data_IF_947519046355
#
_entry.id   IF_947519046355
#
_cell.length_a   1.000
_cell.length_b   1.000
_cell.length_c   1.000
_cell.angle_alpha   90.00
_cell.angle_beta   90.00
_cell.angle_gamma   90.00
#
_symmetry.space_group_name_H-M   'P 1'
#
loop_
_entity.id
_entity.type
_entity.pdbx_description
1 polymer ?
#
# COMPACT_ATOMS: atom_id res chain seq x y z
N UNK A 1 59.31 18.01 15.80
CA UNK A 1 58.07 18.38 15.95
C UNK A 1 57.32 17.05 16.54
N UNK A 2 56.54 16.56 17.39
CA UNK A 2 56.13 15.67 17.95
C UNK A 2 54.49 16.16 18.08
N UNK A 3 53.55 15.35 17.33
CA UNK A 3 52.21 15.53 17.53
C UNK A 3 51.57 15.27 18.66
N UNK A 4 50.87 16.07 18.87
CA UNK A 4 50.07 15.60 20.45
C UNK A 4 49.30 14.57 20.18
N UNK A 5 49.30 13.21 21.19
CA UNK A 5 48.48 12.50 21.41
C UNK A 5 46.59 13.13 21.71
N UNK A 6 46.01 12.76 20.83
CA UNK A 6 44.44 12.93 21.03
C UNK A 6 43.94 12.48 22.41
N UNK A 7 43.54 12.92 23.50
CA UNK A 7 42.69 12.68 24.73
C UNK A 7 42.01 10.83 24.20
N UNK A 8 42.16 10.00 24.46
CA UNK A 8 40.91 8.75 24.74
C UNK A 8 39.99 9.48 24.83
N UNK A 9 38.70 9.36 24.30
CA UNK A 9 37.22 9.08 24.81
C UNK A 9 36.74 8.45 26.17
N UNK A 10 36.36 9.61 26.87
CA UNK A 10 35.47 9.23 28.41
C UNK A 10 35.12 7.98 27.99
N UNK A 11 35.33 6.86 29.19
CA UNK A 11 34.49 5.25 29.28
C UNK A 11 33.17 5.54 29.65
N UNK A 12 32.50 5.18 28.41
CA UNK A 12 30.95 5.48 28.98
C UNK A 12 30.84 4.29 30.21
N UNK A 13 30.14 4.21 31.27
CA UNK A 13 30.22 3.49 32.48
C UNK A 13 28.33 3.19 33.05
N UNK A 14 27.94 2.44 33.63
CA UNK A 14 26.76 2.19 34.39
C UNK A 14 25.54 2.23 33.19
N UNK A 15 24.77 2.61 33.40
CA UNK A 15 23.52 2.07 32.45
C UNK A 15 23.52 2.63 31.50
N UNK A 16 24.39 3.89 30.64
CA UNK A 16 24.89 4.26 29.75
C UNK A 16 25.13 3.07 28.58
N UNK A 17 26.87 2.72 29.06
CA UNK A 17 27.47 1.53 28.26
C UNK A 17 26.03 0.46 28.07
N UNK A 18 25.41 0.28 29.15
CA UNK A 18 24.36 -1.11 28.71
C UNK A 18 23.18 -0.70 27.58
N UNK A 19 22.64 0.51 27.33
CA UNK A 19 21.81 1.11 26.64
C UNK A 19 22.72 0.96 25.11
N UNK A 20 23.86 1.58 24.79
CA UNK A 20 24.41 1.93 24.10
C UNK A 20 24.82 0.09 23.49
N UNK A 21 24.94 -0.78 23.95
CA UNK A 21 25.50 -2.06 23.66
C UNK A 21 24.06 -3.24 23.38
N UNK A 22 22.70 -2.15 24.22
CA UNK A 22 21.27 -2.37 23.50
C UNK A 22 21.14 -2.13 22.09
N UNK A 23 21.38 -1.13 21.85
CA UNK A 23 21.10 -0.28 20.72
C UNK A 23 21.63 -0.76 19.85
N UNK A 24 22.55 -1.09 19.92
CA UNK A 24 23.76 -1.56 19.09
C UNK A 24 23.37 -2.79 18.34
N UNK A 25 22.68 -4.29 19.81
CA UNK A 25 22.20 -5.25 19.44
C UNK A 25 20.54 -4.93 18.27
N UNK A 26 20.17 -4.02 18.67
CA UNK A 26 19.08 -3.66 18.29
C UNK A 26 18.99 -3.42 16.30
N UNK A 27 20.10 -2.97 17.06
CA UNK A 27 20.54 -2.30 15.18
C UNK A 27 20.97 -3.23 14.37
N UNK A 28 21.76 -4.43 14.88
CA UNK A 28 22.41 -5.49 14.14
C UNK A 28 21.34 -6.40 14.00
N UNK A 29 20.04 -6.60 14.72
CA UNK A 29 19.30 -7.65 14.48
C UNK A 29 18.24 -6.83 13.13
N UNK A 30 17.81 -5.49 13.67
CA UNK A 30 16.91 -4.85 12.37
C UNK A 30 18.18 -5.39 11.30
N UNK A 31 18.98 -5.01 10.78
CA UNK A 31 19.71 -4.73 9.73
C UNK A 31 20.08 -6.41 9.36
N UNK A 32 19.62 -7.73 10.40
CA UNK A 32 19.60 -9.20 9.90
C UNK A 32 18.21 -9.46 9.39
N UNK A 33 17.39 -8.56 10.10
CA UNK A 33 16.22 -9.17 9.53
C UNK A 33 15.05 -8.30 9.08
N UNK A 34 15.69 -7.41 8.47
CA UNK A 34 14.95 -6.14 7.71
C UNK A 34 14.10 -6.67 6.28
N UNK A 35 14.79 -7.64 5.90
CA UNK A 35 13.82 -7.90 4.88
C UNK A 35 12.50 -9.09 5.05
N UNK A 36 12.54 -9.72 6.12
CA UNK A 36 11.58 -10.42 6.92
C UNK A 36 10.66 -8.94 7.46
N UNK A 37 11.22 -8.15 7.92
CA UNK A 37 10.40 -7.11 8.86
C UNK A 37 9.27 -6.39 8.05
N UNK A 38 10.20 -6.12 6.93
CA UNK A 38 9.00 -5.27 5.57
C UNK A 38 8.76 -6.60 4.90
N UNK A 39 8.68 -7.54 4.70
CA UNK A 39 7.64 -8.40 3.84
C UNK A 39 6.44 -9.14 5.28
N UNK A 40 6.53 -8.58 6.24
CA UNK A 40 5.92 -8.86 7.25
C UNK A 40 4.55 -7.93 7.24
N UNK A 41 5.43 -6.59 7.78
CA UNK A 41 4.84 -5.47 7.64
C UNK A 41 3.76 -5.24 6.62
N UNK A 42 3.98 -5.42 5.01
CA UNK A 42 3.54 -4.99 3.85
C UNK A 42 2.79 -6.24 3.91
N UNK A 43 2.78 -7.56 4.41
CA UNK A 43 1.54 -8.69 4.05
C UNK A 43 0.68 -8.15 5.47
N UNK A 44 1.05 -8.01 6.44
CA UNK A 44 -0.03 -7.67 7.47
C UNK A 44 -0.67 -6.33 7.38
N UNK A 45 -0.32 -5.45 6.65
CA UNK A 45 -0.66 -3.95 6.51
C UNK A 45 -1.99 -4.60 5.52
N UNK A 46 -1.28 -5.65 4.07
CA UNK A 46 -2.70 -6.02 3.56
C UNK A 46 -3.28 -6.65 3.85
N UNK A 47 -3.60 -7.96 5.31
CA UNK A 47 -4.40 -8.99 5.67
C UNK A 47 -5.18 -8.17 6.28
N UNK A 48 -4.49 -7.01 7.42
CA UNK A 48 -5.32 -5.94 8.23
C UNK A 48 -6.69 -5.45 7.20
N UNK A 49 -6.62 -5.09 6.11
CA UNK A 49 -7.46 -4.61 4.92
C UNK A 49 -8.46 -5.83 4.57
N UNK A 50 -8.25 -6.77 4.63
CA UNK A 50 -9.32 -7.95 4.61
C UNK A 50 -10.00 -8.32 6.01
N UNK A 51 -9.31 -8.11 7.03
CA UNK A 51 -9.66 -8.78 8.63
C UNK A 51 -10.98 -7.83 9.03
N UNK A 52 -10.48 -6.69 8.15
CA UNK A 52 -12.06 -5.71 8.56
C UNK A 52 -13.75 -6.02 8.19
N UNK A 53 -13.52 -6.39 7.08
CA UNK A 53 -15.33 -6.89 6.49
C UNK A 53 -15.15 -8.32 7.44
N UNK A 54 -13.81 -9.38 7.45
CA UNK A 54 -14.33 -11.00 8.40
C UNK A 54 -14.87 -10.32 9.40
N UNK A 55 -13.99 -9.68 10.14
CA UNK A 55 -14.68 -9.52 11.87
C UNK A 55 -16.18 -8.87 12.29
N UNK A 56 -16.27 -8.05 10.87
CA UNK A 56 -18.02 -7.56 10.99
C UNK A 56 -19.07 -8.43 10.38
N UNK A 57 -18.37 -9.37 9.35
CA UNK A 57 -19.35 -10.85 9.25
C UNK A 57 -19.49 -11.60 10.10
N UNK A 58 -18.83 -11.91 10.98
CA UNK A 58 -19.01 -12.74 12.28
C UNK A 58 -19.60 -11.71 13.33
N UNK A 59 -20.12 -11.17 13.10
CA UNK A 59 -20.62 -9.76 14.37
C UNK A 59 -19.58 -9.04 15.38
N UNK A 60 -18.39 -9.35 14.88
CA UNK A 60 -17.40 -8.95 16.00
C UNK A 60 -17.05 -6.95 15.51
N UNK A 61 -18.35 -6.33 15.76
CA UNK A 61 -18.62 -4.75 15.15
C UNK A 61 -17.51 -3.95 15.58
N UNK A 62 -17.22 -4.39 17.13
CA UNK A 62 -16.37 -3.23 17.23
C UNK A 62 -14.83 -3.39 17.18
N UNK A 63 -14.22 -4.55 16.85
CA UNK A 63 -12.79 -4.82 15.94
C UNK A 63 -13.20 -4.57 14.65
N UNK A 64 -13.76 -4.61 13.91
CA UNK A 64 -14.24 -4.51 13.07
C UNK A 64 -13.38 -3.05 12.60
N UNK A 65 -14.69 -2.25 13.34
CA UNK A 65 -14.39 -0.61 13.32
C UNK A 65 -13.05 0.19 13.92
N UNK A 66 -12.27 -1.03 15.23
CA UNK A 66 -11.37 -0.51 15.01
C UNK A 66 -10.48 -0.26 14.06
N UNK A 67 -10.26 -1.80 13.21
CA UNK A 67 -9.52 -1.87 11.78
C UNK A 67 -9.79 -0.62 11.10
N UNK A 68 -10.85 -0.67 10.68
CA UNK A 68 -11.63 0.58 9.79
C UNK A 68 -10.66 1.90 10.77
N UNK A 69 -10.71 2.47 11.62
CA UNK A 69 -10.29 3.55 12.30
C UNK A 69 -8.97 3.62 11.91
N UNK A 70 -7.96 2.57 12.24
CA UNK A 70 -6.57 2.36 12.39
C UNK A 70 -5.96 2.43 10.98
N UNK A 71 -6.88 1.88 10.09
CA UNK A 71 -6.67 2.63 8.19
C UNK A 71 -7.21 3.61 7.78
N UNK A 72 -7.78 4.27 8.35
CA UNK A 72 -8.44 5.64 7.94
C UNK A 72 -7.45 6.75 7.68
N UNK A 73 -6.98 6.89 8.29
CA UNK A 73 -5.48 7.89 7.72
C UNK A 73 -4.58 7.67 6.85
N UNK A 74 -4.62 6.10 6.63
CA UNK A 74 -4.31 5.73 5.07
C UNK A 74 -4.86 5.61 3.96
N UNK A 75 -5.86 5.58 4.18
CA UNK A 75 -6.96 4.77 2.77
C UNK A 75 -8.07 5.99 3.13
N UNK A 76 -8.70 6.98 2.19
CA UNK A 76 -10.40 7.55 2.10
C UNK A 76 -11.25 6.43 2.69
N UNK A 77 -11.23 5.09 2.41
CA UNK A 77 -11.97 3.90 2.51
C UNK A 77 -13.69 4.33 1.85
N UNK A 78 -13.21 5.37 0.90
CA UNK A 78 -14.40 5.55 0.05
C UNK A 78 -15.03 3.95 -0.83
N UNK A 79 -17.15 3.72 -0.01
CA UNK A 79 -16.91 2.24 -0.89
C UNK A 79 -16.89 2.12 -2.20
N UNK A 80 -16.96 3.03 -3.32
CA UNK A 80 -17.43 3.03 -4.57
C UNK A 80 -16.03 2.47 -5.10
N UNK A 81 -14.86 2.05 -4.22
CA UNK A 81 -13.79 2.29 -4.49
C UNK A 81 -13.25 0.69 -3.95
N UNK A 82 -14.09 0.28 -3.67
CA UNK A 82 -13.48 -1.39 -2.19
C UNK A 82 -14.11 -2.04 -2.41
N UNK A 83 -13.48 -3.57 -2.58
CA UNK A 83 -13.76 -4.73 -2.54
C UNK A 83 -15.15 -5.28 -1.81
N UNK A 84 -16.30 -5.66 -1.82
CA UNK A 84 -17.07 -6.36 -0.64
C UNK A 84 -17.18 -7.72 -0.87
N UNK A 85 -16.50 -8.04 0.50
CA UNK A 85 -16.46 -9.68 1.12
C UNK A 85 -18.07 -9.85 1.38
N UNK A 86 -17.87 -11.31 1.93
CA UNK A 86 -18.99 -11.33 2.44
C UNK A 86 -20.65 -11.69 2.00
N UNK A 87 -20.74 -11.23 1.09
CA UNK A 87 -22.21 -11.10 0.85
C UNK A 87 -22.86 -12.12 -0.25
N UNK A 88 -23.92 -11.78 -0.31
CA UNK A 88 -24.92 -13.07 -0.94
C UNK A 88 -24.81 -13.30 -2.13
N UNK A 89 -24.34 -12.15 -2.99
CA UNK A 89 -24.04 -12.10 -4.44
C UNK A 89 -22.63 -12.98 -4.56
N UNK A 90 -21.72 -13.15 -3.70
CA UNK A 90 -20.18 -13.82 -3.84
C UNK A 90 -19.37 -13.27 -3.68
N UNK A 91 -18.53 -13.97 -3.07
CA UNK A 91 -17.40 -13.92 -2.26
C UNK A 91 -16.52 -12.75 -2.44
N UNK A 92 -16.28 -12.22 -3.77
CA UNK A 92 -15.45 -10.62 -3.91
C UNK A 92 -16.19 -9.75 -4.65
N UNK A 93 -17.00 -8.54 -4.29
CA UNK A 93 -17.61 -8.04 -5.61
C UNK A 93 -17.50 -6.26 -5.29
N UNK A 94 -18.08 -5.69 -6.15
CA UNK A 94 -17.87 -3.81 -5.83
C UNK A 94 -19.09 -3.43 -6.54
N UNK A 95 -19.45 -2.33 -5.82
CA UNK A 95 -20.75 -1.72 -5.94
C UNK A 95 -20.74 -0.30 -6.83
N UNK A 96 -21.50 0.13 -7.86
CA UNK A 96 -21.60 1.05 -8.19
C UNK A 96 -22.09 2.63 -7.19
N UNK A 97 -21.80 3.60 -7.19
CA UNK A 97 -22.65 4.43 -6.17
C UNK A 97 -23.37 4.20 -6.38
N UNK A 98 -24.28 4.69 -7.00
CA UNK A 98 -25.79 4.29 -7.42
C UNK A 98 -26.61 2.98 -6.24
N UNK A 99 -25.68 1.85 -6.56
CA UNK A 99 -26.04 0.77 -5.89
C UNK A 99 -25.88 0.94 -4.17
N UNK A 100 -24.71 1.40 -3.95
CA UNK A 100 -24.42 1.93 -2.90
C UNK A 100 -25.47 2.16 -2.23
N UNK A 101 -25.75 3.31 -2.70
CA UNK A 101 -27.01 4.27 -2.35
C UNK A 101 -28.46 3.73 -1.68
N UNK A 102 -28.59 3.10 -2.86
CA UNK A 102 -29.44 2.17 -2.78
C UNK A 102 -29.75 0.94 -1.51
N UNK A 103 -28.34 0.55 -1.37
CA UNK A 103 -28.14 -0.50 -0.04
C UNK A 103 -27.76 0.32 1.42
N UNK A 104 -28.30 1.55 1.46
CA UNK A 104 -28.24 2.22 2.48
C UNK A 104 -26.91 3.31 2.55
N UNK A 105 -26.42 3.71 2.09
CA UNK A 105 -25.15 4.58 1.41
C UNK A 105 -25.67 5.59 1.76
N UNK A 106 -25.41 6.66 2.84
CA UNK A 106 -25.43 8.06 2.68
C UNK A 106 -24.56 8.73 2.04
N UNK A 107 -24.86 9.87 0.98
CA UNK A 107 -24.01 10.21 -0.24
C UNK A 107 -23.13 11.25 0.34
N UNK A 108 -23.73 11.98 1.82
CA UNK A 108 -23.08 12.98 2.39
C UNK A 108 -21.68 12.25 3.53
N UNK A 109 -21.59 10.95 4.00
CA UNK A 109 -21.07 9.88 4.71
C UNK A 109 -20.68 8.83 4.16
N UNK A 110 -20.31 8.81 2.43
CA UNK A 110 -20.13 7.75 2.16
C UNK A 110 -18.88 7.09 3.01
N UNK A 111 -17.93 7.70 3.32
CA UNK A 111 -16.47 6.72 3.95
C UNK A 111 -17.08 5.74 5.40
N UNK A 112 -18.13 6.26 5.76
CA UNK A 112 -18.68 5.34 6.85
C UNK A 112 -19.76 4.19 6.71
N UNK A 113 -19.75 4.53 5.69
CA UNK A 113 -20.85 2.79 4.90
C UNK A 113 -19.81 2.08 4.80
N UNK A 114 -20.21 0.77 5.77
CA UNK A 114 -19.01 -0.13 5.72
C UNK A 114 -19.59 -1.15 5.47
N UNK A 115 -20.96 -1.68 5.10
CA UNK A 115 -21.98 -2.83 4.08
C UNK A 115 -22.64 -2.89 4.87
N UNK A 116 -23.25 -4.13 4.83
CA UNK A 116 -24.22 -4.91 5.68
C UNK A 116 -23.87 -6.33 5.18
N UNK A 117 -24.92 -7.37 5.35
CA UNK A 117 -25.16 -8.54 5.21
C UNK A 117 -25.26 -9.02 3.84
N UNK A 118 -26.41 -8.58 2.83
CA UNK A 118 -26.57 -8.27 1.96
C UNK A 118 -25.70 -8.19 1.02
N UNK A 119 -25.23 -7.34 0.67
CA UNK A 119 -24.04 -6.71 -0.41
C UNK A 119 -22.61 -6.73 0.07
N UNK A 120 -22.08 -7.79 1.38
CA UNK A 120 -21.31 -7.66 1.75
C UNK A 120 -20.62 -6.65 3.15
N UNK A 121 -19.61 -6.63 3.65
CA UNK A 121 -18.91 -5.84 3.67
C UNK A 121 -17.01 -5.31 3.20
N UNK A 122 -17.12 -3.70 3.27
CA UNK A 122 -16.14 -3.02 2.31
C UNK A 122 -14.59 -3.81 2.95
N UNK A 123 -13.79 -3.55 1.95
CA UNK A 123 -11.84 -4.16 2.59
C UNK A 123 -12.35 -2.93 3.32
N UNK A 124 -10.93 -2.47 3.80
CA UNK A 124 -10.63 -1.16 4.44
C UNK A 124 -9.56 -0.45 3.75
N UNK A 125 -8.95 -1.20 2.90
CA UNK A 125 -7.94 -0.79 1.83
C UNK A 125 -8.73 -0.61 0.18
N UNK A 126 -8.66 0.44 -0.48
CA UNK A 126 -9.73 0.65 -1.51
C UNK A 126 -8.48 -0.48 -2.80
N UNK A 127 -9.50 -0.31 -3.88
CA UNK A 127 -8.54 -1.09 -4.95
C UNK A 127 -7.03 -0.61 -4.98
N UNK A 128 -6.81 0.90 -4.95
CA UNK A 128 -5.58 0.99 -5.15
C UNK A 128 -4.53 1.01 -4.35
N UNK A 129 -4.99 0.91 -3.15
CA UNK A 129 -4.26 0.02 -1.57
C UNK A 129 -3.67 -1.09 -2.13
N UNK A 130 -4.57 -2.13 -2.10
CA UNK A 130 -4.78 -3.58 -2.62
C UNK A 130 -3.52 -3.81 -3.13
N UNK A 131 -3.49 -3.37 -4.59
CA UNK A 131 -3.26 -3.37 -5.56
C UNK A 131 -1.47 -2.96 -5.57
N UNK A 132 -1.00 -2.12 -4.75
CA UNK A 132 0.23 -1.20 -4.17
C UNK A 132 1.05 -2.96 -3.35
N UNK A 133 -0.01 -3.28 -2.62
CA UNK A 133 0.60 -3.60 -1.13
C UNK A 133 0.56 -5.43 -1.57
N UNK A 134 -0.25 -5.50 -2.90
CA UNK A 134 0.04 -6.74 -3.52
C UNK A 134 1.21 -6.63 -4.39
N UNK A 135 1.43 -5.97 -4.94
CA UNK A 135 2.59 -5.77 -5.82
C UNK A 135 4.01 -5.44 -4.72
N UNK A 136 3.68 -5.33 -4.39
CA UNK A 136 4.84 -5.17 -2.71
C UNK A 136 5.28 -6.46 -2.54
N UNK A 137 4.37 -7.09 -2.12
CA UNK A 137 4.52 -8.55 -1.63
C UNK A 137 4.95 -9.87 -2.81
N UNK A 138 4.14 -9.86 -3.61
CA UNK A 138 4.56 -10.72 -5.24
C UNK A 138 5.64 -9.92 -5.19
N UNK A 139 6.60 -8.62 -5.24
CA UNK A 139 7.54 -8.35 -6.30
C UNK A 139 8.98 -8.49 -5.01
N UNK A 140 8.48 -8.29 -3.62
CA UNK A 140 9.37 -9.03 -2.68
C UNK A 140 9.58 -10.71 -2.37
N UNK A 141 8.54 -11.56 -2.85
CA UNK A 141 8.74 -12.84 -2.54
C UNK A 141 9.51 -13.31 -3.88
N UNK A 142 9.10 -12.18 -5.31
CA UNK A 142 10.26 -12.87 -6.68
C UNK A 142 11.63 -12.13 -6.28
N UNK A 143 11.45 -11.31 -5.72
CA UNK A 143 13.45 -10.30 -5.53
C UNK A 143 13.66 -11.28 -4.37
N UNK A 144 13.52 -12.07 -3.56
CA UNK A 144 13.73 -12.79 -2.54
C UNK A 144 14.08 -14.68 -2.84
N UNK A 145 13.52 -14.64 -4.00
CA UNK A 145 14.10 -16.10 -5.13
C UNK A 145 14.44 -15.76 -5.93
N UNK A 146 14.88 -14.75 -6.73
CA UNK A 146 16.05 -14.00 -8.17
C UNK A 146 17.23 -14.20 -7.70
N UNK A 147 18.14 -15.18 -8.28
CA UNK A 147 19.78 -14.70 -7.88
C UNK A 147 20.27 -13.60 -9.31
N UNK A 148 21.28 -12.78 -8.82
CA UNK A 148 21.71 -11.37 -9.25
C UNK A 148 20.35 -10.18 -9.12
N UNK A 149 19.41 -10.25 -8.43
CA UNK A 149 18.84 -9.69 -7.71
C UNK A 149 18.87 -7.69 -8.31
N UNK A 150 18.49 -7.66 -9.51
CA UNK A 150 18.91 -6.05 -10.33
C UNK A 150 17.94 -5.39 -9.79
N UNK A 151 18.72 -3.69 -9.67
CA UNK A 151 18.18 -2.78 -9.54
C UNK A 151 17.73 -1.32 -10.51
N UNK A 152 16.46 -1.28 -10.08
CA UNK A 152 15.82 -0.53 -10.64
C UNK A 152 17.01 0.86 -10.51
N UNK A 153 16.65 1.63 -11.67
CA UNK A 153 17.59 3.34 -11.45
C UNK A 153 16.52 3.86 -11.05
N UNK A 154 16.89 5.07 -10.72
CA UNK A 154 15.92 6.26 -10.46
C UNK A 154 14.35 6.38 -11.63
N UNK A 155 15.28 7.03 -12.21
CA UNK A 155 14.31 6.90 -13.87
C UNK A 155 13.90 5.97 -14.17
N UNK A 156 14.01 4.87 -13.83
CA UNK A 156 12.87 3.28 -14.57
C UNK A 156 11.99 3.28 -13.25
N UNK A 157 12.44 3.70 -12.36
CA UNK A 157 11.44 3.68 -10.68
C UNK A 157 10.07 4.58 -11.25
N UNK A 158 10.77 5.68 -11.64
CA UNK A 158 9.93 7.22 -11.79
C UNK A 158 8.95 6.39 -12.56
N UNK A 159 9.22 5.64 -13.88
CA UNK A 159 9.06 5.11 -15.08
C UNK A 159 7.44 4.68 -14.71
N UNK A 160 7.79 3.49 -13.58
CA UNK A 160 6.81 2.88 -12.50
C UNK A 160 6.10 3.45 -12.27
N UNK A 161 6.15 4.55 -11.33
CA UNK A 161 5.69 5.45 -10.73
C UNK A 161 4.61 6.43 -11.27
N UNK A 162 5.07 6.93 -12.64
CA UNK A 162 4.05 8.39 -13.12
C UNK A 162 2.85 7.66 -13.13
N UNK A 163 2.95 6.30 -13.99
CA UNK A 163 1.31 5.90 -14.28
C UNK A 163 0.44 6.27 -12.81
N UNK A 164 0.87 6.13 -11.90
CA UNK A 164 0.19 6.00 -10.41
C UNK A 164 -0.18 7.36 -10.12
N UNK A 165 0.97 8.26 -10.23
CA UNK A 165 0.62 9.70 -10.13
C UNK A 165 -0.45 10.58 -10.81
N UNK A 166 -0.37 10.01 -12.67
CA UNK A 166 -1.31 10.70 -13.46
C UNK A 166 -2.64 10.24 -13.02
N UNK A 167 -2.97 9.24 -12.78
CA UNK A 167 -4.05 8.37 -12.21
C UNK A 167 -4.86 9.44 -10.67
N UNK A 168 -3.57 9.41 -10.24
CA UNK A 168 -4.24 10.44 -8.76
C UNK A 168 -4.20 11.73 -9.47
N UNK A 169 -3.65 12.27 -9.74
CA UNK A 169 -3.77 13.72 -10.33
C UNK A 169 -5.34 13.64 -11.13
N UNK A 170 -5.26 13.27 -12.02
CA UNK A 170 -6.55 13.20 -12.34
C UNK A 170 -7.93 13.08 -11.77
N UNK A 171 -7.92 11.95 -10.69
CA UNK A 171 -9.32 11.99 -9.32
C UNK A 171 -8.99 13.32 -9.38
N UNK A 172 -8.31 13.98 -8.52
CA UNK A 172 -7.85 14.99 -8.03
C UNK A 172 -8.44 16.12 -8.35
N UNK A 173 -8.40 16.20 -9.75
CA UNK A 173 -8.91 17.29 -10.77
C UNK A 173 -10.08 16.83 -10.72
N UNK A 174 -10.52 15.71 -11.19
CA UNK A 174 -12.52 15.56 -11.50
C UNK A 174 -13.05 15.81 -10.42
N UNK A 175 -11.81 15.39 -8.66
CA UNK A 175 -12.83 15.98 -7.69
C UNK A 175 -13.13 17.20 -7.04
N UNK A 176 -12.22 18.30 -7.71
CA UNK A 176 -12.00 19.72 -7.63
C UNK A 176 -12.92 20.21 -8.31
N UNK A 177 -13.81 20.02 -9.54
CA UNK A 177 -14.92 20.40 -9.84
C UNK A 177 -14.80 20.48 -11.48
N UNK A 178 -13.28 19.93 -11.80
CA UNK A 178 -13.35 19.73 -13.66
C UNK A 178 -14.21 18.51 -14.07
N UNK A 179 -14.78 17.88 -13.66
CA UNK A 179 -15.46 16.66 -13.81
C UNK A 179 -14.79 15.64 -15.11
N UNK A 180 -13.23 16.27 -15.28
CA UNK A 180 -12.30 15.40 -15.98
C UNK A 180 -12.68 14.06 -16.37
N UNK A 181 -12.57 13.71 -15.44
CA UNK A 181 -12.84 11.65 -15.28
C UNK A 181 -14.68 11.44 -15.37
N UNK A 182 -15.43 12.54 -15.39
CA UNK A 182 -16.89 11.87 -15.22
C UNK A 182 -17.39 11.04 -16.39
N UNK A 183 -17.42 11.89 -17.44
CA UNK A 183 -17.84 11.08 -18.94
C UNK A 183 -16.19 10.36 -19.68
N UNK A 184 -15.04 10.52 -18.96
CA UNK A 184 -13.70 9.89 -19.98
C UNK A 184 -14.02 10.01 -21.25
N UNK A 185 -14.46 10.93 -21.73
CA UNK A 185 -14.86 11.62 -22.93
C UNK A 185 -13.24 11.88 -24.03
N UNK A 186 -12.16 12.09 -23.20
CA UNK A 186 -10.89 11.47 -24.40
C UNK A 186 -10.66 9.98 -24.16
N UNK A 187 -10.89 9.02 -23.48
CA UNK A 187 -11.09 8.14 -23.80
C UNK A 187 -11.88 7.52 -24.43
N UNK A 188 -13.20 7.71 -24.96
CA UNK A 188 -13.68 7.32 -25.41
C UNK A 188 -13.15 7.78 -27.35
N UNK A 189 -13.46 8.98 -27.20
CA UNK A 189 -12.62 9.32 -28.75
C UNK A 189 -11.08 8.57 -28.91
N UNK A 190 -10.39 8.14 -28.20
CA UNK A 190 -9.22 7.12 -28.20
C UNK A 190 -9.72 5.96 -28.65
N UNK A 191 -10.37 5.37 -28.20
CA UNK A 191 -10.69 4.02 -28.40
C UNK A 191 -12.24 3.69 -29.42
N UNK A 192 -12.46 4.75 -29.62
CA UNK A 192 -13.52 5.13 -31.13
C UNK A 192 -15.33 4.36 -29.92
N UNK A 193 -15.43 4.49 -29.10
CA UNK A 193 -16.34 4.23 -28.28
C UNK A 193 -16.54 2.47 -28.41
N UNK A 194 -15.27 1.68 -28.69
CA UNK A 194 -15.78 0.23 -28.64
C UNK A 194 -16.49 0.18 -27.47
N UNK A 195 -16.04 0.42 -26.57
CA UNK A 195 -16.39 0.09 -24.61
C UNK A 195 -17.76 0.50 -24.44
N UNK A 196 -18.37 0.29 -23.59
CA UNK A 196 -19.45 0.36 -22.72
C UNK A 196 -19.67 1.76 -22.11
N UNK A 197 -20.89 2.34 -22.16
CA UNK A 197 -20.74 3.62 -21.37
C UNK A 197 -20.20 3.52 -19.61
N UNK A 198 -20.78 2.15 -19.15
CA UNK A 198 -20.32 1.84 -17.62
C UNK A 198 -18.74 1.18 -18.02
N UNK A 199 -17.85 0.89 -18.87
CA UNK A 199 -16.61 0.60 -19.14
C UNK A 199 -15.66 2.01 -19.00
N UNK A 200 -16.52 3.19 -19.46
CA UNK A 200 -15.83 4.49 -19.23
C UNK A 200 -16.18 5.18 -18.27
N UNK A 201 -17.36 5.51 -17.75
CA UNK A 201 -17.15 6.25 -16.04
C UNK A 201 -17.48 5.38 -14.88
N UNK A 202 -17.67 4.09 -14.97
CA UNK A 202 -17.88 3.05 -14.01
C UNK A 202 -16.07 3.10 -13.13
N UNK A 203 -16.58 2.77 -11.74
CA UNK A 203 -15.77 2.30 -10.85
C UNK A 203 -15.33 1.15 -10.49
N UNK A 204 -16.33 0.41 -10.51
CA UNK A 204 -16.43 -1.29 -10.28
C UNK A 204 -15.30 -2.37 -10.80
N UNK A 205 -15.54 -3.21 -10.15
CA UNK A 205 -13.82 -4.23 -11.20
C UNK A 205 -14.74 -4.08 -12.87
N UNK A 206 -13.61 -4.18 -13.75
CA UNK A 206 -13.86 -4.21 -15.15
C UNK A 206 -13.53 -2.97 -15.14
N UNK A 207 -14.26 -1.76 -14.82
CA UNK A 207 -13.76 -1.04 -15.14
C UNK A 207 -13.08 0.07 -15.84
N UNK A 208 -12.60 1.29 -16.81
CA UNK A 208 -11.44 1.82 -16.47
C UNK A 208 -10.72 2.13 -15.29
N UNK A 209 -11.67 2.84 -14.72
CA UNK A 209 -11.17 3.32 -13.32
C UNK A 209 -10.43 2.38 -12.76
N UNK A 210 -10.99 0.80 -12.48
CA UNK A 210 -10.69 -0.31 -11.93
C UNK A 210 -9.42 -0.58 -12.51
N UNK A 211 -9.30 -0.77 -14.04
CA UNK A 211 -8.19 -0.93 -14.27
C UNK A 211 -6.77 -0.27 -13.79
N UNK A 212 -7.39 1.13 -14.17
CA UNK A 212 -6.04 2.61 -13.77
C UNK A 212 -5.45 2.42 -12.12
N UNK A 213 -6.53 2.16 -11.35
CA UNK A 213 -6.01 2.08 -9.70
C UNK A 213 -5.19 0.53 -9.74
N UNK A 214 -5.68 -0.66 -10.32
CA UNK A 214 -5.22 -1.90 -9.97
C UNK A 214 -3.63 -1.63 -10.89
N UNK A 215 -3.92 -1.59 -11.96
CA UNK A 215 -2.28 -1.79 -12.51
C UNK A 215 -1.42 -1.09 -12.48
N UNK A 216 -1.64 0.38 -12.25
CA UNK A 216 -0.57 1.09 -11.78
C UNK A 216 -0.38 1.75 -10.75
N UNK A 217 -1.11 0.76 -9.01
CA UNK A 217 -1.05 0.45 -8.01
C UNK A 217 -0.13 -0.73 -8.25
N UNK A 218 -0.31 -1.72 -8.44
CA UNK A 218 0.59 -2.74 -8.84
C UNK A 218 2.04 -2.69 -9.43
N UNK A 219 2.11 -1.42 -10.47
CA UNK A 219 3.18 -1.63 -11.20
C UNK A 219 4.39 -0.44 -10.14
N UNK A 220 3.01 0.48 -9.45
CA UNK A 220 4.12 1.33 -8.29
C UNK A 220 4.78 0.09 -7.30
N UNK A 221 4.30 -0.78 -6.71
CA UNK A 221 4.27 -1.70 -5.64
C UNK A 221 5.45 -2.79 -6.20
N UNK A 222 5.31 -3.21 -7.64
CA UNK A 222 6.35 -3.57 -7.69
C UNK A 222 7.92 -2.57 -8.28
N UNK A 223 7.44 -1.55 -8.75
CA UNK A 223 8.82 -0.77 -9.01
C UNK A 223 9.48 -0.32 -7.40
N UNK A 224 8.59 0.14 -6.40
CA UNK A 224 8.82 0.32 -5.46
C UNK A 224 9.94 -0.72 -4.62
N UNK A 225 9.73 -2.27 -4.26
CA UNK A 225 10.36 -3.24 -4.23
C UNK A 225 11.91 -3.35 -5.13
N UNK A 226 11.85 -3.54 -6.35
CA UNK A 226 13.31 -3.33 -7.43
C UNK A 226 13.70 -2.26 -6.94
N UNK A 227 13.17 -0.71 -6.96
CA UNK A 227 14.12 0.21 -6.49
C UNK A 227 14.81 0.22 -4.88
N UNK A 228 13.83 -0.24 -4.02
CA UNK A 228 14.61 0.37 -2.60
C UNK A 228 15.16 -1.21 -2.09
N UNK A 229 14.74 -2.24 -2.23
CA UNK A 229 15.62 -3.50 -2.08
C UNK A 229 16.83 -3.64 -2.10
N UNK A 230 17.69 -3.48 -3.75
CA UNK A 230 19.01 -3.42 -3.18
C UNK A 230 19.86 -2.26 -2.43
N UNK A 231 19.14 -1.53 -2.38
CA UNK A 231 19.88 -0.20 -2.11
C UNK A 231 19.36 -0.43 -0.34
N UNK A 232 18.27 -1.12 -0.07
CA UNK A 232 18.73 -1.70 1.15
C UNK A 232 19.58 -2.62 1.98
N UNK A 233 19.80 -3.27 0.87
CA UNK A 233 20.59 -4.77 1.14
C UNK A 233 21.76 -4.78 1.16
N UNK A 234 22.57 -3.42 0.41
CA UNK A 234 23.67 -2.81 0.41
C UNK A 234 23.88 -2.02 1.50
N UNK A 235 23.06 -1.00 1.78
CA UNK A 235 23.28 -0.30 3.18
C UNK A 235 22.76 -1.11 4.78
N UNK A 236 22.04 -1.86 4.84
CA UNK A 236 21.88 -3.03 5.97
C UNK A 236 23.43 -3.89 5.93
N UNK A 237 23.97 -4.21 4.68
CA UNK A 237 25.32 -5.15 4.84
C UNK A 237 26.25 -4.21 4.88
N UNK A 238 26.05 -3.07 5.09
CA UNK A 238 27.42 -2.03 5.26
C UNK A 238 27.39 -1.66 6.72
N UNK A 239 25.51 -1.74 7.40
CA UNK A 239 25.46 -1.52 9.07
C UNK A 239 26.53 -2.70 9.70
N UNK A 240 25.95 -4.02 9.17
CA UNK A 240 26.76 -5.45 9.65
C UNK A 240 28.17 -5.23 9.75
N UNK A 241 28.59 -4.76 8.51
CA UNK A 241 30.52 -5.18 8.69
C UNK A 241 30.58 -4.02 9.28
N UNK A 242 30.02 -2.91 10.14
CA UNK A 242 30.54 -2.14 10.54
C UNK A 242 30.43 -2.02 12.36
N UNK A 243 29.21 -3.08 12.64
CA UNK A 243 29.03 -3.61 13.94
C UNK A 243 30.03 -4.63 14.32
N UNK A 244 30.60 -5.41 13.25
CA UNK A 244 31.19 -6.32 13.26
C UNK A 244 32.34 -6.03 13.69
N UNK A 245 32.91 -5.11 12.74
CA UNK A 245 34.49 -4.82 13.05
C UNK A 245 34.72 -3.97 14.36
N UNK A 246 33.62 -3.78 15.54
CA UNK A 246 33.40 -2.96 16.50
C UNK A 246 33.48 -3.74 17.54
N UNK A 247 32.81 -5.52 17.30
CA UNK A 247 33.61 -6.45 18.29
C UNK A 247 34.46 -6.63 18.57
#
# INVERSE_FOLDING_TARGET
>A
MTTPSRPSPPSITGWRRSLVIGLQKLVYWLACYWYFLFMAAASIFLLLGFLAPALLAEGHEAAGAAVYRFLAPHNHQLPQRSYFLFGEMGFIRSYSLEQLIASGADPQRLQAFTGNAQIGYKTALNHRMVAIFVGMVIGGLVWGLRRGRPSLSLFAFLLFTLPLLLDSFSHMASESGSGFRDSNSWLVALTGGMGTAVFYTGTTIGTFNWWLRTLTGLLFGLGLVWFAFPRFATYFAGVKRQLERRR
#
